data_IF_731283773026
#
_entry.id   IF_731283773026
#
_cell.length_a   1.000
_cell.length_b   1.000
_cell.length_c   1.000
_cell.angle_alpha   90.00
_cell.angle_beta   90.00
_cell.angle_gamma   90.00
#
_symmetry.space_group_name_H-M   'P 1'
#
loop_
_entity.id
_entity.type
_entity.pdbx_description
1 polymer ?
#
# COMPACT_ATOMS: atom_id res chain seq x y z
N UNK A 1 -32.78 52.32 29.33
CA UNK A 1 -31.45 51.67 28.14
C UNK A 1 -32.08 50.55 27.56
N UNK A 2 -31.85 49.81 26.73
CA UNK A 2 -32.39 48.05 26.30
C UNK A 2 -30.42 47.77 25.89
N UNK A 3 -30.20 46.79 26.50
CA UNK A 3 -29.39 46.55 26.02
C UNK A 3 -29.26 44.91 25.18
N UNK A 4 -28.92 44.93 23.78
CA UNK A 4 -28.83 44.20 22.93
C UNK A 4 -27.66 43.45 23.21
N UNK A 5 -27.84 41.69 22.98
CA UNK A 5 -26.96 40.70 23.01
C UNK A 5 -27.39 40.60 21.98
N UNK A 6 -25.60 40.61 21.42
CA UNK A 6 -25.49 40.61 19.71
C UNK A 6 -24.87 38.99 20.29
N UNK A 7 -25.24 37.88 19.85
CA UNK A 7 -24.85 36.34 19.94
C UNK A 7 -24.13 36.20 18.60
N UNK A 8 -22.88 36.36 18.31
CA UNK A 8 -22.26 35.89 17.40
C UNK A 8 -22.23 34.40 17.29
N UNK A 9 -22.79 33.70 16.35
CA UNK A 9 -22.93 32.64 15.84
C UNK A 9 -21.45 32.25 14.80
N UNK A 10 -20.37 32.16 15.71
CA UNK A 10 -19.55 31.31 14.89
C UNK A 10 -19.82 30.11 14.12
N UNK A 11 -20.13 30.52 12.77
CA UNK A 11 -20.31 28.49 12.11
C UNK A 11 -18.64 27.99 12.52
N UNK A 12 -19.07 26.73 13.33
CA UNK A 12 -18.09 25.73 12.90
C UNK A 12 -17.80 24.73 11.32
N UNK A 13 -17.16 25.34 10.75
CA UNK A 13 -17.03 24.74 9.52
C UNK A 13 -16.15 23.65 10.13
N UNK A 14 -17.47 22.20 9.89
CA UNK A 14 -16.60 21.15 10.42
C UNK A 14 -16.25 20.96 8.43
N UNK A 15 -14.89 20.96 8.42
CA UNK A 15 -14.12 20.33 7.94
C UNK A 15 -13.81 19.13 7.72
N UNK A 16 -14.81 18.62 6.57
CA UNK A 16 -15.00 17.16 5.97
C UNK A 16 -13.70 16.35 5.70
N UNK A 17 -13.60 15.75 6.60
CA UNK A 17 -12.01 15.17 5.99
C UNK A 17 -12.20 14.19 4.91
N UNK A 18 -12.35 14.13 3.97
CA UNK A 18 -12.20 13.11 2.57
C UNK A 18 -11.15 12.05 3.49
N UNK A 19 -11.75 10.49 3.63
CA UNK A 19 -10.93 9.82 3.62
C UNK A 19 -11.52 9.10 2.59
N UNK A 20 -10.29 7.83 2.35
CA UNK A 20 -10.47 6.93 1.53
C UNK A 20 -10.07 5.61 1.83
N UNK A 21 -10.95 4.76 1.94
CA UNK A 21 -10.41 3.47 2.76
C UNK A 21 -10.71 2.35 2.33
N UNK A 22 -9.77 1.32 1.82
CA UNK A 22 -10.13 -0.19 1.45
C UNK A 22 -10.03 -1.12 2.52
N UNK A 23 -10.86 -1.56 3.36
CA UNK A 23 -11.57 -2.54 4.07
C UNK A 23 -11.31 -3.78 3.64
N UNK A 24 -10.52 -4.73 3.81
CA UNK A 24 -10.54 -5.88 3.18
C UNK A 24 -11.40 -7.04 4.33
N UNK A 25 -11.54 -6.63 5.23
CA UNK A 25 -12.97 -7.48 6.42
C UNK A 25 -14.50 -7.16 6.15
N UNK A 26 -14.65 -6.12 5.66
CA UNK A 26 -16.28 -5.98 6.22
C UNK A 26 -16.57 -5.77 4.03
N UNK A 27 -15.97 -5.00 3.54
CA UNK A 27 -16.18 -4.83 2.12
C UNK A 27 -15.66 -5.60 0.94
N UNK A 28 -15.12 -6.46 2.01
CA UNK A 28 -14.13 -7.84 1.00
C UNK A 28 -13.50 -7.25 -0.35
N UNK A 29 -13.11 -5.65 -0.13
CA UNK A 29 -12.32 -5.81 -1.31
C UNK A 29 -10.98 -6.09 -1.63
N UNK A 30 -10.37 -6.91 -0.80
CA UNK A 30 -9.23 -7.88 -1.05
C UNK A 30 -9.71 -8.86 -2.44
N UNK A 31 -10.67 -9.50 -3.32
CA UNK A 31 -11.45 -9.93 -4.05
C UNK A 31 -10.33 -9.11 -5.43
N UNK A 32 -10.31 -8.02 -5.82
CA UNK A 32 -9.75 -7.25 -6.69
C UNK A 32 -7.92 -7.07 -6.16
N UNK A 33 -7.69 -7.72 -5.46
CA UNK A 33 -6.15 -8.11 -5.36
C UNK A 33 -5.99 -9.26 -5.83
N UNK A 34 -4.59 -9.32 -6.32
CA UNK A 34 -4.18 -10.48 -7.47
C UNK A 34 -2.17 -10.62 -6.54
N UNK A 35 -2.34 -12.01 -6.85
CA UNK A 35 -0.44 -12.31 -6.15
C UNK A 35 0.03 -12.25 -7.51
N UNK A 36 0.80 -12.02 -7.61
CA UNK A 36 1.85 -11.85 -8.73
C UNK A 36 3.22 -12.49 -8.72
N UNK A 37 3.83 -13.58 -8.93
CA UNK A 37 5.05 -14.28 -8.60
C UNK A 37 6.32 -13.84 -9.42
N UNK A 38 7.28 -13.90 -9.46
CA UNK A 38 8.68 -13.69 -9.99
C UNK A 38 8.51 -15.26 -10.82
N UNK A 39 7.40 -16.29 -11.18
CA UNK A 39 7.51 -17.34 -12.47
C UNK A 39 7.07 -16.21 -13.73
N UNK A 40 6.46 -15.41 -13.76
CA UNK A 40 6.33 -14.23 -15.19
C UNK A 40 7.52 -13.94 -15.98
N UNK A 41 8.88 -14.29 -15.03
CA UNK A 41 10.03 -13.85 -15.38
C UNK A 41 11.06 -15.70 -15.13
N UNK A 42 10.17 -16.78 -14.93
CA UNK A 42 11.20 -17.80 -14.54
C UNK A 42 11.44 -18.03 -13.67
N UNK A 43 11.29 -17.45 -12.74
CA UNK A 43 11.28 -17.43 -10.88
C UNK A 43 10.44 -18.61 -10.51
N UNK A 44 11.26 -19.15 -9.58
CA UNK A 44 10.50 -20.14 -8.59
C UNK A 44 9.74 -19.86 -7.44
N UNK A 45 9.48 -18.50 -6.81
CA UNK A 45 8.84 -17.66 -6.56
C UNK A 45 7.19 -18.38 -5.73
N UNK A 46 6.78 -18.61 -4.60
CA UNK A 46 5.43 -19.25 -4.61
C UNK A 46 4.32 -17.90 -3.07
N UNK A 47 3.62 -17.18 -3.76
CA UNK A 47 2.75 -16.52 -3.04
C UNK A 47 1.65 -16.68 -3.30
N UNK A 48 0.34 -16.96 -2.20
CA UNK A 48 -0.74 -17.43 -2.29
C UNK A 48 -1.39 -15.83 -1.41
N UNK A 49 -2.64 -15.70 -1.55
CA UNK A 49 -3.94 -15.32 -1.18
C UNK A 49 -5.13 -15.41 -0.35
N UNK A 50 -5.45 -15.25 0.93
CA UNK A 50 -6.87 -15.44 1.19
C UNK A 50 -7.45 -14.66 2.26
N UNK A 51 -9.04 -14.26 1.70
CA UNK A 51 -9.57 -13.52 2.08
C UNK A 51 -10.00 -14.23 3.72
N UNK A 52 -9.84 -13.33 4.76
CA UNK A 52 -10.44 -14.04 5.89
C UNK A 52 -11.81 -12.97 6.12
N UNK A 53 -12.25 -13.55 7.25
CA UNK A 53 -13.82 -12.50 8.15
C UNK A 53 -13.11 -11.32 7.93
N UNK A 54 -12.03 -10.54 8.40
CA UNK A 54 -11.57 -9.82 8.61
C UNK A 54 -10.22 -8.83 8.26
N UNK A 55 -9.62 -9.68 7.20
CA UNK A 55 -8.42 -9.29 6.39
C UNK A 55 -7.73 -10.06 5.25
N UNK A 56 -7.37 -9.33 4.53
CA UNK A 56 -6.48 -10.62 3.75
C UNK A 56 -5.58 -10.90 4.11
N UNK A 57 -4.97 -12.29 4.13
CA UNK A 57 -3.61 -12.88 4.25
C UNK A 57 -3.11 -13.16 2.82
N UNK A 58 -1.89 -12.65 3.11
CA UNK A 58 -0.98 -12.82 1.90
C UNK A 58 0.67 -13.30 2.15
N UNK A 59 0.78 -14.77 1.63
CA UNK A 59 1.66 -15.72 2.29
C UNK A 59 2.16 -16.59 1.45
N UNK A 60 3.61 -16.77 1.34
CA UNK A 60 4.35 -17.77 0.62
C UNK A 60 5.63 -17.83 1.01
N UNK A 61 6.36 -18.14 0.12
CA UNK A 61 8.01 -18.57 -0.02
C UNK A 61 9.13 -17.52 -1.41
N UNK A 62 9.73 -16.97 -0.75
CA UNK A 62 10.56 -16.61 -1.93
C UNK A 62 12.03 -16.98 -2.34
N UNK A 63 11.76 -17.65 -3.60
CA UNK A 63 12.77 -18.52 -4.20
C UNK A 63 14.03 -17.27 -5.16
N UNK A 64 15.17 -17.75 -5.13
CA UNK A 64 16.26 -17.25 -5.59
C UNK A 64 17.15 -17.14 -6.86
N UNK A 65 16.04 -18.92 -7.40
CA UNK A 65 16.35 -19.59 -8.09
C UNK A 65 15.30 -18.74 -9.42
N UNK A 66 16.70 -19.07 -10.72
CA UNK A 66 16.25 -18.17 -11.93
C UNK A 66 16.03 -17.04 -12.46
N UNK A 67 17.07 -16.63 -11.55
CA UNK A 67 17.03 -15.19 -10.96
C UNK A 67 16.00 -14.55 -10.46
N UNK A 68 14.54 -15.49 -10.13
CA UNK A 68 13.49 -15.18 -9.31
C UNK A 68 13.72 -13.93 -7.95
N UNK A 69 13.26 -13.69 -7.17
CA UNK A 69 13.79 -13.33 -5.71
C UNK A 69 12.07 -12.27 -5.47
N UNK A 70 10.53 -12.45 -5.68
CA UNK A 70 9.67 -11.71 -5.13
C UNK A 70 8.81 -12.28 -5.46
N UNK A 71 7.31 -12.10 -4.57
CA UNK A 71 6.04 -12.23 -4.78
C UNK A 71 5.23 -11.01 -4.28
N UNK A 72 4.53 -10.54 -5.23
CA UNK A 72 3.76 -9.47 -5.28
C UNK A 72 1.94 -9.17 -5.18
N UNK A 73 1.60 -8.46 -3.93
CA UNK A 73 -0.12 -8.74 -4.00
C UNK A 73 -0.25 -7.56 -4.44
N UNK A 74 -1.18 -7.17 -5.72
CA UNK A 74 -1.73 -6.15 -6.88
C UNK A 74 -2.94 -6.08 -6.64
N UNK A 75 -3.71 -4.41 -6.45
CA UNK A 75 -4.49 -4.44 -6.85
C UNK A 75 -4.86 -4.16 -8.45
N UNK A 76 -5.80 -4.66 -8.99
CA UNK A 76 -6.25 -4.12 -10.61
C UNK A 76 -6.23 -3.14 -11.11
N UNK A 77 -5.72 -2.38 -11.92
CA UNK A 77 -6.16 -1.30 -12.19
C UNK A 77 -6.75 -0.51 -12.63
N UNK A 78 -6.79 0.73 -11.78
CA UNK A 78 -8.12 1.49 -12.16
C UNK A 78 -7.25 3.44 -11.98
N UNK A 79 -8.17 4.29 -12.26
CA UNK A 79 -7.61 5.47 -11.83
C UNK A 79 -7.90 5.56 -10.17
N UNK A 80 -7.19 6.48 -9.86
CA UNK A 80 -6.97 6.29 -8.39
C UNK A 80 -6.69 7.56 -8.12
N UNK A 81 -6.94 9.21 -7.98
CA UNK A 81 -6.77 10.25 -7.65
C UNK A 81 -6.43 10.01 -6.05
N UNK A 82 -5.45 10.42 -5.52
CA UNK A 82 -4.97 10.42 -4.18
C UNK A 82 -4.18 11.82 -3.83
N UNK A 83 -4.00 12.72 -4.41
CA UNK A 83 -3.63 13.94 -4.49
C UNK A 83 -4.27 14.95 -3.38
N UNK A 84 -5.40 14.47 -3.07
CA UNK A 84 -5.99 14.92 -2.01
C UNK A 84 -6.05 14.81 -0.60
N UNK A 85 -4.90 13.39 -0.56
CA UNK A 85 -4.53 13.16 0.97
C UNK A 85 -2.44 13.21 0.74
N UNK A 86 -2.43 13.42 2.42
CA UNK A 86 -1.11 13.52 2.37
C UNK A 86 -0.34 12.13 2.79
N UNK A 87 -1.27 11.42 3.53
CA UNK A 87 -0.89 10.50 4.54
C UNK A 87 -1.37 9.12 3.81
N UNK A 88 -0.95 7.71 3.98
CA UNK A 88 -1.50 6.58 3.95
C UNK A 88 -1.50 6.12 5.22
N UNK A 89 -2.40 5.49 5.99
CA UNK A 89 -2.23 4.26 7.10
C UNK A 89 -2.67 3.64 6.97
N UNK A 90 -2.27 2.56 7.61
CA UNK A 90 -2.08 0.95 7.21
C UNK A 90 -2.15 0.04 8.24
N UNK A 91 -2.69 -1.03 8.31
CA UNK A 91 -3.25 -1.64 9.68
C UNK A 91 -2.88 -2.97 9.09
N UNK A 92 -1.69 -3.78 9.97
CA UNK A 92 -1.41 -4.96 9.04
C UNK A 92 -0.52 -5.59 10.54
N UNK A 93 0.09 -6.89 9.91
CA UNK A 93 1.06 -7.95 10.88
C UNK A 93 1.67 -8.87 9.38
N UNK A 94 2.59 -9.01 10.43
CA UNK A 94 3.94 -9.61 9.05
C UNK A 94 4.90 -10.30 10.10
N UNK A 95 5.40 -11.26 9.34
CA UNK A 95 6.59 -11.98 10.28
C UNK A 95 7.66 -12.67 8.65
N UNK A 96 8.93 -13.08 8.80
CA UNK A 96 9.74 -13.57 7.98
C UNK A 96 10.11 -12.24 7.34
N UNK A 97 10.09 -12.49 5.73
CA UNK A 97 10.50 -11.33 4.56
C UNK A 97 9.54 -10.18 4.41
N UNK A 98 10.40 -8.88 5.23
CA UNK A 98 9.59 -7.56 5.27
C UNK A 98 9.16 -7.61 3.34
N UNK A 99 7.78 -7.04 3.69
CA UNK A 99 6.88 -5.59 2.89
C UNK A 99 7.58 -4.67 2.43
N UNK A 100 7.11 -4.20 1.13
CA UNK A 100 6.84 -2.83 0.80
C UNK A 100 5.70 -2.42 0.33
N UNK A 101 5.30 -1.56 0.73
CA UNK A 101 4.28 -0.41 -0.10
C UNK A 101 4.42 0.00 -1.39
N UNK A 102 3.67 -0.46 -2.44
CA UNK A 102 3.90 0.30 -3.51
C UNK A 102 3.10 0.71 -4.53
N UNK A 103 3.43 1.47 -5.73
CA UNK A 103 2.59 2.63 -6.25
C UNK A 103 2.52 2.32 -7.81
N UNK A 104 2.47 2.04 -8.64
CA UNK A 104 2.27 2.24 -10.06
C UNK A 104 1.72 3.44 -10.78
N UNK A 105 2.13 4.41 -11.76
CA UNK A 105 2.01 5.53 -12.59
C UNK A 105 1.48 4.81 -14.01
N UNK A 106 1.83 3.53 -14.25
CA UNK A 106 1.75 2.90 -15.32
C UNK A 106 1.65 1.09 -15.63
N UNK A 107 1.02 0.99 -16.80
CA UNK A 107 1.00 -0.42 -16.93
C UNK A 107 2.33 -1.27 -17.59
N UNK A 108 3.00 -0.31 -17.72
CA UNK A 108 4.20 -0.91 -18.22
C UNK A 108 5.16 -1.37 -17.13
N UNK A 109 6.03 -2.34 -17.20
CA UNK A 109 6.63 -2.59 -16.40
C UNK A 109 8.11 -1.91 -16.02
N UNK A 110 8.52 -1.59 -17.10
CA UNK A 110 10.02 -0.31 -17.38
C UNK A 110 9.64 0.80 -17.00
N UNK A 111 8.48 1.01 -17.03
CA UNK A 111 8.38 2.54 -16.32
C UNK A 111 8.67 2.63 -14.61
N UNK A 112 8.91 3.09 -14.46
CA UNK A 112 9.44 3.40 -12.48
C UNK A 112 8.15 3.22 -11.97
N UNK A 113 8.25 3.15 -10.91
CA UNK A 113 7.15 2.67 -9.46
C UNK A 113 7.90 3.28 -8.17
N UNK A 114 6.84 3.61 -7.36
CA UNK A 114 7.38 4.55 -6.07
C UNK A 114 7.27 2.89 -5.28
N UNK A 115 7.78 3.10 -4.27
CA UNK A 115 7.60 2.23 -2.95
C UNK A 115 8.68 2.61 -1.72
N UNK A 116 7.66 2.34 -0.32
CA UNK A 116 8.56 2.26 0.68
C UNK A 116 8.42 1.18 1.54
N UNK A 117 9.49 0.76 2.00
CA UNK A 117 9.35 -0.86 2.89
C UNK A 117 8.36 -0.68 4.39
N UNK A 118 7.84 -1.58 4.36
CA UNK A 118 7.16 -2.12 6.01
C UNK A 118 8.28 -2.93 6.70
N UNK A 119 7.84 -2.12 8.30
CA UNK A 119 8.68 -2.79 9.26
C UNK A 119 8.29 -3.80 9.60
N UNK A 120 8.77 -4.93 9.89
CA UNK A 120 8.00 -6.15 10.37
C UNK A 120 8.14 -6.16 11.82
N UNK A 121 6.65 -7.12 11.66
CA UNK A 121 5.63 -6.77 12.94
C UNK A 121 5.71 -8.37 14.24
N UNK A 122 7.12 -8.76 13.91
CA UNK A 122 6.92 -10.58 14.79
C UNK A 122 5.17 -10.70 14.57
N UNK A 123 4.41 -10.76 13.97
CA UNK A 123 2.95 -11.36 13.93
C UNK A 123 2.30 -10.69 14.88
N UNK A 124 2.77 -9.28 15.43
CA UNK A 124 1.70 -8.51 16.15
C UNK A 124 1.02 -7.39 15.28
N UNK A 125 -0.49 -7.26 15.19
CA UNK A 125 -0.92 -6.13 14.37
C UNK A 125 -0.20 -4.71 15.07
N UNK A 126 -0.16 -3.93 13.83
CA UNK A 126 0.46 -2.62 14.16
C UNK A 126 -0.13 -1.60 13.04
N UNK A 127 -0.36 -0.30 13.39
CA UNK A 127 -0.57 0.85 12.83
C UNK A 127 -0.06 1.50 12.26
N UNK A 128 -0.05 1.85 10.87
CA UNK A 128 1.47 2.84 11.05
C UNK A 128 0.98 3.95 10.29
N UNK A 129 1.58 5.42 9.95
CA UNK A 129 0.97 6.20 8.86
C UNK A 129 2.54 6.48 8.41
N UNK A 130 2.61 6.61 7.03
CA UNK A 130 3.63 6.83 5.88
C UNK A 130 3.00 8.20 5.37
N UNK A 131 3.85 9.09 5.10
CA UNK A 131 3.65 10.26 4.02
C UNK A 131 3.96 10.16 2.63
N UNK A 132 2.87 10.30 2.01
CA UNK A 132 2.97 9.87 0.66
C UNK A 132 4.14 10.18 -0.11
N UNK A 133 4.90 11.60 0.05
CA UNK A 133 5.61 11.82 -0.38
C UNK A 133 7.32 11.20 0.10
N UNK A 134 7.12 10.18 1.22
CA UNK A 134 8.23 9.24 1.52
C UNK A 134 8.54 8.29 0.52
N UNK A 135 7.40 7.81 0.04
CA UNK A 135 7.88 7.34 -0.92
C UNK A 135 9.15 7.43 -2.04
N UNK A 136 10.17 6.15 -1.64
CA UNK A 136 11.53 6.64 -2.92
C UNK A 136 10.91 6.27 -4.44
N UNK A 137 11.45 6.46 -5.04
CA UNK A 137 11.41 5.65 -6.73
C UNK A 137 12.02 4.79 -7.44
N UNK A 138 11.66 3.93 -7.84
CA UNK A 138 12.61 3.09 -8.39
C UNK A 138 12.38 2.67 -9.77
N UNK A 139 13.37 1.59 -10.54
CA UNK A 139 13.27 1.70 -11.94
C UNK A 139 14.41 0.44 -11.89
N UNK A 140 13.03 -0.80 -12.46
CA UNK A 140 13.92 -2.49 -12.61
C UNK A 140 14.35 -2.35 -11.56
N UNK A 141 14.00 -2.34 -10.19
CA UNK A 141 14.52 -3.18 -8.61
C UNK A 141 15.20 -2.09 -8.25
N UNK A 142 15.95 -1.39 -8.59
CA UNK A 142 17.03 0.14 -8.15
C UNK A 142 16.16 0.98 -7.48
N UNK A 143 16.79 1.82 -6.31
CA UNK A 143 16.22 2.97 -5.85
C UNK A 143 16.78 3.65 -6.78
N UNK A 144 16.11 4.96 -6.85
CA UNK A 144 16.56 6.32 -7.34
C UNK A 144 16.67 7.03 -7.00
N UNK A 145 17.36 7.95 -6.56
CA UNK A 145 17.56 9.55 -6.01
C UNK A 145 16.58 10.20 -6.14
N UNK A 146 15.46 10.03 -6.48
CA UNK A 146 14.03 10.78 -6.00
C UNK A 146 12.90 9.98 -5.47
N UNK A 147 12.02 11.10 -4.75
CA UNK A 147 10.75 10.78 -3.95
C UNK A 147 9.72 11.18 -4.72
N UNK A 148 8.30 10.72 -4.23
CA UNK A 148 7.26 10.60 -4.95
C UNK A 148 7.02 11.85 -4.90
N UNK A 149 6.29 12.89 -6.24
CA UNK A 149 5.98 14.16 -5.93
C UNK A 149 4.44 13.99 -5.73
N UNK A 150 4.30 15.26 -5.25
CA UNK A 150 2.70 15.64 -4.69
C UNK A 150 1.45 15.26 -6.44
N UNK A 151 2.41 16.22 -7.64
CA UNK A 151 1.87 16.20 -8.79
C UNK A 151 1.13 14.13 -9.36
N UNK A 152 2.54 13.90 -8.53
CA UNK A 152 2.32 12.44 -9.19
C UNK A 152 0.86 11.61 -8.86
N UNK A 153 0.68 11.93 -7.28
CA UNK A 153 -0.24 11.18 -6.69
C UNK A 153 -1.48 11.34 -7.86
N UNK A 154 -2.13 11.74 -8.08
CA UNK A 154 -3.22 12.10 -9.35
C UNK A 154 -2.64 10.72 -10.50
N UNK A 155 -1.41 10.57 -10.89
CA UNK A 155 -1.45 9.80 -11.90
C UNK A 155 -1.17 7.87 -11.35
N UNK A 156 -1.53 8.21 -10.17
CA UNK A 156 -1.04 6.53 -9.40
C UNK A 156 -2.54 5.99 -10.07
N UNK A 157 -2.29 5.03 -10.55
CA UNK A 157 -3.07 3.86 -11.05
C UNK A 157 -3.12 2.91 -10.73
N UNK A 158 -2.23 2.09 -9.43
CA UNK A 158 -1.94 0.77 -8.96
C UNK A 158 -1.52 0.78 -7.66
N UNK A 159 -2.12 0.42 -6.98
CA UNK A 159 -1.22 0.11 -5.27
C UNK A 159 -1.13 -1.57 -5.59
N UNK A 160 -0.19 -1.40 -4.33
CA UNK A 160 0.53 -2.86 -4.52
C UNK A 160 1.28 -3.03 -2.92
N UNK A 161 1.70 -4.32 -3.24
CA UNK A 161 2.40 -5.30 -1.82
C UNK A 161 3.67 -5.96 -2.61
N UNK A 162 5.15 -5.47 -2.16
CA UNK A 162 6.09 -6.95 -2.65
C UNK A 162 6.93 -6.88 -1.62
N UNK A 163 7.11 -8.52 -1.35
CA UNK A 163 8.35 -8.65 -0.89
C UNK A 163 9.40 -7.99 -1.09
N UNK A 164 9.89 -7.40 -0.20
CA UNK A 164 11.45 -6.13 -0.60
C UNK A 164 13.06 -6.92 -0.18
N UNK A 165 12.93 -7.57 0.65
CA UNK A 165 14.31 -8.02 0.74
C UNK A 165 14.71 -9.31 -0.41
N UNK A 166 15.34 -9.11 -1.27
CA UNK A 166 15.99 -9.99 -2.64
C UNK A 166 16.68 -11.32 -1.43
N UNK A 167 15.88 -12.38 -0.66
CA UNK A 167 16.66 -12.87 -0.21
C UNK A 167 15.68 -14.50 -0.03
N UNK A 168 16.40 -15.46 -0.33
CA UNK A 168 15.44 -16.68 0.11
C UNK A 168 14.44 -16.56 1.39
N UNK A 169 13.17 -17.28 1.57
CA UNK A 169 12.49 -17.32 2.67
C UNK A 169 11.30 -17.50 2.92
N UNK A 170 10.40 -17.76 3.80
CA UNK A 170 9.13 -17.30 4.27
C UNK A 170 8.65 -15.97 4.35
N UNK A 171 7.26 -15.59 3.47
CA UNK A 171 6.88 -14.55 4.37
C UNK A 171 5.03 -14.91 4.51
N UNK A 172 4.54 -14.27 5.51
CA UNK A 172 3.29 -13.94 6.16
C UNK A 172 3.17 -12.20 6.18
N UNK A 173 2.02 -11.99 5.23
CA UNK A 173 1.53 -10.65 5.82
C UNK A 173 0.18 -10.31 5.82
N UNK A 174 -0.48 -10.16 6.68
CA UNK A 174 -1.63 -9.75 6.94
C UNK A 174 -2.33 -8.40 7.18
N UNK A 175 -3.28 -7.79 6.24
CA UNK A 175 -3.90 -6.61 5.99
C UNK A 175 -5.14 -6.35 6.29
N UNK A 176 -5.36 -5.74 7.22
CA UNK A 176 -6.79 -5.13 7.92
C UNK A 176 -7.75 -4.20 7.16
N UNK A 177 -6.87 -3.16 6.91
CA UNK A 177 -6.91 -1.91 5.83
C UNK A 177 -5.53 -1.12 6.10
N UNK A 178 -6.39 0.16 3.98
CA UNK A 178 -5.80 0.96 3.91
C UNK A 178 -6.54 2.26 3.86
N UNK A 179 -5.80 3.35 4.90
CA UNK A 179 -6.52 4.42 4.62
C UNK A 179 -5.85 5.57 4.32
N UNK A 180 -6.35 6.46 2.91
CA UNK A 180 -5.80 7.63 2.93
C UNK A 180 -6.60 8.52 3.86
N UNK A 181 -5.77 9.76 4.23
CA UNK A 181 -5.61 10.67 5.07
C UNK A 181 -5.39 12.37 4.60
#
# INVERSE_FOLDING_TARGET
MKTYLIILLFPFLMQQQNNYQIDFGEEKKGRYWSVVNDGVMGGLSRGSKKLTKNSLLFKGEVSLENNGGFSSLRRSFSEFDISNFEYVEIKYRSSGISLALTFAVSRRWYVPNYKVSLDGTSSKWKTITLKLTDLRKYYIGKAINEKLKKETLKEIIRIGFITDEKKYGDFEFEIDYIKFK
#
